data_IF_067440891815
#
_entry.id   IF_067440891815
#
_cell.length_a   1.000
_cell.length_b   1.000
_cell.length_c   1.000
_cell.angle_alpha   90.00
_cell.angle_beta   90.00
_cell.angle_gamma   90.00
#
_symmetry.space_group_name_H-M   'P 1'
#
loop_
_entity.id
_entity.type
_entity.pdbx_description
1 polymer ?
#
# COMPACT_ATOMS: atom_id res chain seq x y z
N UNK A 1 4.12 27.75 1.42
CA UNK A 1 5.00 27.05 0.50
C UNK A 1 6.68 26.84 1.13
N UNK A 2 7.12 27.23 1.79
CA UNK A 2 8.38 27.37 2.46
C UNK A 2 9.08 26.26 3.68
N UNK A 3 7.54 25.64 4.53
CA UNK A 3 7.81 25.07 5.58
C UNK A 3 7.24 23.64 4.34
N UNK A 4 6.44 23.67 3.59
CA UNK A 4 6.23 22.60 2.81
C UNK A 4 7.59 22.04 2.21
N UNK A 5 8.50 22.89 1.40
CA UNK A 5 10.18 22.53 0.80
C UNK A 5 10.62 21.95 2.09
N UNK A 6 10.46 22.57 3.06
CA UNK A 6 11.25 21.93 4.29
C UNK A 6 10.77 20.59 4.55
N UNK A 7 9.89 20.24 5.16
CA UNK A 7 9.11 19.15 5.14
C UNK A 7 9.22 17.99 3.46
N UNK A 8 9.47 18.21 2.57
CA UNK A 8 9.80 17.70 1.73
C UNK A 8 11.40 17.40 1.41
N UNK A 9 12.28 17.88 1.70
CA UNK A 9 13.76 17.88 2.13
C UNK A 9 14.33 17.08 3.52
N UNK A 10 13.17 17.30 4.43
CA UNK A 10 13.43 16.41 5.74
C UNK A 10 12.72 15.14 5.65
N UNK A 11 11.77 14.72 4.46
CA UNK A 11 11.15 13.32 4.15
C UNK A 11 12.09 12.69 3.18
N UNK A 12 13.25 13.27 2.56
CA UNK A 12 13.84 12.69 1.99
C UNK A 12 14.83 12.16 2.48
N UNK A 13 15.68 12.96 3.45
CA UNK A 13 16.13 12.31 4.40
C UNK A 13 16.41 11.33 4.71
N UNK A 14 14.75 11.22 5.91
CA UNK A 14 14.10 10.55 6.60
C UNK A 14 13.92 9.39 6.05
N UNK A 15 13.75 9.16 4.50
CA UNK A 15 13.92 8.10 4.04
C UNK A 15 14.96 7.79 3.54
N UNK A 16 15.86 7.75 3.32
CA UNK A 16 17.21 7.51 3.16
C UNK A 16 17.45 8.15 1.52
N UNK A 17 16.56 9.07 0.48
CA UNK A 17 16.74 9.43 -0.80
C UNK A 17 17.89 10.46 -0.79
N UNK A 18 17.48 11.30 0.31
CA UNK A 18 19.06 12.39 0.52
C UNK A 18 19.87 11.63 2.12
N UNK A 19 20.72 11.87 1.38
CA UNK A 19 22.00 10.78 2.56
C UNK A 19 22.64 12.03 3.74
N UNK A 20 22.40 13.49 3.23
CA UNK A 20 23.19 14.46 4.00
C UNK A 20 21.47 15.65 4.73
N UNK A 21 21.78 15.65 5.67
CA UNK A 21 21.05 16.77 7.07
C UNK A 21 20.46 18.01 5.94
N UNK A 22 19.61 18.05 5.54
CA UNK A 22 18.92 19.21 4.96
C UNK A 22 19.35 20.65 5.94
N UNK A 23 20.06 21.09 5.04
CA UNK A 23 20.48 22.75 5.18
C UNK A 23 18.78 23.87 5.70
N UNK A 24 18.01 23.53 5.30
CA UNK A 24 17.02 23.71 5.02
C UNK A 24 16.39 23.68 6.74
N UNK A 25 16.95 22.71 7.57
CA UNK A 25 15.93 22.45 8.62
C UNK A 25 16.13 23.43 9.64
N UNK A 26 17.49 24.48 9.38
CA UNK A 26 18.04 25.49 10.30
C UNK A 26 16.61 26.35 10.46
N UNK A 27 15.48 26.44 9.44
CA UNK A 27 14.71 27.15 9.59
C UNK A 27 13.37 27.01 9.82
N UNK A 28 13.10 25.28 9.97
CA UNK A 28 11.78 24.76 10.31
C UNK A 28 11.17 25.07 11.52
N UNK A 29 9.77 25.17 11.21
CA UNK A 29 8.80 25.52 12.28
C UNK A 29 8.49 24.02 12.69
N UNK A 30 9.21 22.94 13.48
CA UNK A 30 8.78 21.71 13.80
C UNK A 30 7.48 21.60 13.94
N UNK A 31 6.29 22.73 14.50
CA UNK A 31 5.09 22.49 14.98
C UNK A 31 4.05 21.87 13.36
N UNK A 32 4.91 23.20 12.34
CA UNK A 32 4.05 23.38 11.24
C UNK A 32 4.60 21.81 10.62
N UNK A 33 5.64 20.96 10.98
CA UNK A 33 5.91 20.00 10.55
C UNK A 33 5.44 18.86 10.82
N UNK A 34 4.90 18.85 11.95
CA UNK A 34 3.87 17.96 12.69
C UNK A 34 2.89 17.81 12.04
N UNK A 35 1.98 19.20 11.71
CA UNK A 35 0.88 19.01 11.27
C UNK A 35 0.93 18.82 10.19
N UNK A 36 1.86 19.12 9.02
CA UNK A 36 1.67 18.12 7.88
C UNK A 36 2.32 16.58 7.98
N UNK A 37 3.15 16.04 8.91
CA UNK A 37 3.51 14.94 8.90
C UNK A 37 1.80 13.99 9.74
N UNK A 38 1.15 14.34 10.35
CA UNK A 38 0.41 13.98 11.22
C UNK A 38 -1.03 14.47 9.86
N UNK A 39 -1.31 14.90 8.99
CA UNK A 39 -2.12 14.96 7.96
C UNK A 39 -1.80 14.12 6.84
N UNK A 40 -0.58 13.90 6.48
CA UNK A 40 -0.06 13.20 5.41
C UNK A 40 0.15 11.47 6.23
N UNK A 41 0.04 11.17 7.73
CA UNK A 41 0.61 9.58 8.14
C UNK A 41 1.33 9.31 8.18
N UNK A 42 2.41 10.34 7.77
CA UNK A 42 4.11 10.11 7.86
C UNK A 42 4.87 10.32 9.10
N UNK A 43 3.98 10.53 10.50
CA UNK A 43 4.47 10.73 11.82
C UNK A 43 6.15 9.62 12.23
N UNK A 44 5.71 8.51 12.10
CA UNK A 44 7.14 7.50 11.93
C UNK A 44 7.96 7.44 11.43
N UNK A 45 7.60 7.98 10.29
CA UNK A 45 8.49 8.10 8.65
C UNK A 45 9.25 9.10 9.28
N UNK A 46 8.92 10.28 9.34
CA UNK A 46 9.57 11.61 9.76
C UNK A 46 10.32 11.17 11.49
N UNK A 47 9.64 10.50 12.56
CA UNK A 47 10.60 10.05 13.44
C UNK A 47 11.67 9.28 13.44
N UNK A 48 12.05 8.42 12.16
CA UNK A 48 13.20 7.58 12.07
C UNK A 48 14.21 8.75 11.32
N UNK A 49 14.01 9.51 11.33
CA UNK A 49 14.76 11.00 10.43
C UNK A 49 15.05 11.44 11.65
N UNK A 50 13.96 12.10 12.71
CA UNK A 50 14.30 12.95 14.37
C UNK A 50 15.43 12.21 14.57
N UNK A 51 15.42 10.85 14.83
CA UNK A 51 16.51 10.07 15.96
C UNK A 51 18.11 10.28 15.06
N UNK A 52 17.81 10.91 14.43
CA UNK A 52 19.56 10.93 12.69
C UNK A 52 19.66 12.04 13.67
N UNK A 53 19.47 13.37 13.74
CA UNK A 53 19.54 14.75 13.97
C UNK A 53 20.40 14.75 15.04
N UNK A 54 21.30 15.78 14.87
CA UNK A 54 22.09 16.19 16.11
C UNK A 54 21.20 17.13 17.05
N UNK A 55 21.33 17.57 18.33
CA UNK A 55 20.07 18.02 19.07
C UNK A 55 19.70 19.52 18.75
N UNK A 56 20.72 20.17 18.25
CA UNK A 56 20.32 21.40 17.65
C UNK A 56 19.50 21.71 16.38
N UNK A 57 19.42 20.26 15.89
CA UNK A 57 18.52 20.74 14.85
C UNK A 57 16.62 20.04 15.37
N UNK A 58 16.90 19.49 16.26
CA UNK A 58 15.66 18.40 16.59
C UNK A 58 14.54 19.20 17.28
N UNK A 59 13.43 19.32 16.91
CA UNK A 59 12.21 19.97 17.57
C UNK A 59 12.77 19.91 19.11
N UNK A 60 12.10 20.86 20.05
CA UNK A 60 11.71 21.10 21.67
C UNK A 60 11.27 20.07 22.18
N UNK A 61 12.04 19.61 23.36
CA UNK A 61 11.94 18.63 24.40
C UNK A 61 10.06 18.07 24.06
N UNK A 62 9.14 19.13 24.69
CA UNK A 62 8.01 19.27 24.51
C UNK A 62 6.96 18.36 23.08
N UNK A 63 7.34 19.11 22.44
CA UNK A 63 7.03 18.35 20.77
C UNK A 63 7.40 16.74 20.34
N UNK A 64 9.16 16.69 21.00
CA UNK A 64 9.44 16.03 20.57
C UNK A 64 9.29 14.49 21.40
N UNK A 65 8.88 14.74 22.94
CA UNK A 65 8.19 13.44 23.29
C UNK A 65 6.89 13.39 22.99
N UNK A 66 5.96 14.23 22.29
CA UNK A 66 4.77 13.99 21.74
C UNK A 66 4.70 13.11 20.67
N UNK A 67 5.98 13.44 19.86
CA UNK A 67 6.25 12.70 18.64
C UNK A 67 6.34 10.79 18.58
N UNK A 68 7.40 11.19 19.15
CA UNK A 68 8.12 9.73 20.34
C UNK A 68 6.79 8.71 20.46
N UNK A 69 5.91 9.37 21.62
CA UNK A 69 4.45 8.67 21.72
C UNK A 69 3.48 8.35 20.62
N UNK A 70 3.63 9.20 19.62
CA UNK A 70 2.67 8.57 18.38
C UNK A 70 3.53 7.60 17.65
N UNK A 71 5.15 7.77 17.40
CA UNK A 71 6.05 6.69 16.87
C UNK A 71 5.78 5.46 17.46
N UNK A 72 5.70 5.42 19.39
CA UNK A 72 5.67 4.23 19.91
C UNK A 72 4.15 3.59 19.69
N UNK A 73 3.41 4.22 19.55
CA UNK A 73 2.05 3.69 18.88
C UNK A 73 1.72 2.99 17.55
N UNK A 74 2.50 3.61 16.67
CA UNK A 74 3.17 3.22 15.38
C UNK A 74 3.52 1.58 15.11
N UNK A 75 4.62 2.04 16.16
CA UNK A 75 5.07 0.72 16.09
C UNK A 75 4.58 -0.86 16.45
N UNK A 76 3.92 -0.23 17.88
CA UNK A 76 2.68 -1.51 18.71
C UNK A 76 1.86 -2.12 17.67
N UNK A 77 0.89 -1.41 16.77
CA UNK A 77 0.35 -1.55 15.84
C UNK A 77 0.78 -2.43 14.53
N UNK A 78 2.03 -2.08 14.54
CA UNK A 78 2.68 -2.82 13.46
C UNK A 78 3.31 -4.08 14.03
N UNK A 79 3.67 -4.40 15.04
CA UNK A 79 4.34 -5.87 16.06
C UNK A 79 2.58 -6.19 15.28
N UNK A 80 1.59 -6.02 16.30
CA UNK A 80 0.38 -6.57 16.03
C UNK A 80 0.27 -7.49 14.84
N UNK A 81 0.09 -6.09 13.43
CA UNK A 81 -0.43 -6.29 12.31
C UNK A 81 0.52 -7.35 11.70
N UNK A 82 2.11 -7.42 11.95
CA UNK A 82 2.81 -8.54 11.36
C UNK A 82 2.42 -9.85 11.78
N UNK A 83 1.71 -9.66 13.50
CA UNK A 83 1.28 -11.21 13.93
C UNK A 83 0.12 -11.80 13.65
N UNK A 84 -0.81 -10.81 13.37
CA UNK A 84 -2.03 -11.01 12.86
C UNK A 84 -1.89 -11.29 11.29
N UNK A 85 -1.37 -11.15 10.42
CA UNK A 85 -0.96 -11.30 9.19
C UNK A 85 -0.73 -12.56 8.99
N UNK A 86 0.29 -13.43 9.70
CA UNK A 86 0.51 -14.71 9.72
C UNK A 86 -0.26 -15.89 10.45
N UNK A 87 -0.96 -14.62 10.84
CA UNK A 87 -2.55 -16.04 11.34
C UNK A 87 -3.69 -15.77 10.61
N UNK A 88 -3.80 -14.59 9.63
CA UNK A 88 -5.07 -14.97 8.87
C UNK A 88 -4.92 -15.69 7.55
N UNK A 89 -3.11 -15.70 6.98
CA UNK A 89 -2.43 -16.40 6.04
C UNK A 89 -2.62 -17.89 6.48
N UNK A 90 -2.26 -18.16 7.40
CA UNK A 90 -2.28 -19.20 7.75
C UNK A 90 -4.15 -20.14 7.86
N UNK A 91 -4.36 -19.16 8.78
CA UNK A 91 -6.01 -19.65 8.71
C UNK A 91 -6.53 -19.82 7.13
N UNK A 92 -6.58 -18.93 6.42
CA UNK A 92 -7.06 -19.03 4.74
C UNK A 92 -6.42 -20.20 4.27
N UNK A 93 -4.69 -20.43 4.55
CA UNK A 93 -4.49 -21.62 3.52
C UNK A 93 -5.33 -23.16 4.56
N UNK A 94 -5.13 -23.22 5.82
CA UNK A 94 -6.24 -24.31 6.42
C UNK A 94 -7.23 -24.11 5.70
N UNK A 95 -8.19 -23.15 5.52
CA UNK A 95 -9.73 -23.55 4.88
C UNK A 95 -9.28 -23.50 3.01
N UNK A 96 -8.02 -24.43 2.57
CA UNK A 96 -7.95 -24.50 1.15
C UNK A 96 -8.11 -23.19 0.36
N UNK A 97 -7.79 -22.15 0.74
CA UNK A 97 -7.66 -20.67 -0.26
C UNK A 97 -5.91 -20.51 -0.05
N UNK A 98 -5.81 -20.40 -1.56
CA UNK A 98 -4.30 -19.66 -1.51
C UNK A 98 -4.56 -18.25 -1.68
N UNK A 99 -3.58 -17.75 -1.02
CA UNK A 99 -3.82 -16.01 -0.40
C UNK A 99 -2.37 -15.32 -0.75
N UNK A 100 -2.47 -14.03 -0.62
CA UNK A 100 -1.33 -13.02 -0.35
C UNK A 100 -1.84 -12.27 0.08
N UNK A 101 -0.75 -11.09 1.16
CA UNK A 101 -1.27 -10.00 1.73
C UNK A 101 -0.85 -8.87 0.90
N UNK A 102 -1.81 -8.35 0.38
CA UNK A 102 -1.85 -7.53 -1.31
C UNK A 102 -0.77 -5.96 -0.92
N UNK A 103 -0.93 -5.61 0.14
CA UNK A 103 -0.26 -4.36 0.82
C UNK A 103 0.53 -4.51 2.10
N UNK A 104 -0.12 -3.31 3.17
CA UNK A 104 0.34 -3.28 3.81
C UNK A 104 1.60 -3.65 5.02
N UNK A 105 2.16 -5.11 5.89
CA UNK A 105 2.69 -5.15 6.20
C UNK A 105 4.22 -5.61 5.02
N UNK A 106 3.70 -6.88 3.50
CA UNK A 106 4.12 -6.44 2.79
C UNK A 106 4.99 -5.66 2.13
N UNK A 107 4.69 -4.32 2.10
CA UNK A 107 4.93 -2.98 1.81
C UNK A 107 5.88 -2.05 2.74
N UNK A 108 5.75 -2.86 3.90
CA UNK A 108 6.51 -1.88 5.30
C UNK A 108 8.19 -2.60 5.32
N UNK A 109 8.09 -3.90 5.00
CA UNK A 109 9.60 -4.72 4.68
C UNK A 109 9.97 -3.78 3.69
N UNK A 110 9.81 -2.66 2.99
CA UNK A 110 10.74 -1.82 1.60
C UNK A 110 10.98 -0.58 2.82
N UNK A 111 10.80 -0.67 3.81
CA UNK A 111 10.89 1.01 4.63
C UNK A 111 12.26 0.72 5.18
N UNK A 112 12.88 1.84 5.66
CA UNK A 112 14.20 1.52 6.70
C UNK A 112 13.60 1.25 7.76
N UNK A 113 12.92 1.26 8.55
CA UNK A 113 12.15 0.80 9.58
C UNK A 113 10.42 0.42 9.06
N UNK A 114 10.58 -0.65 9.03
CA UNK A 114 9.86 -1.44 8.68
C UNK A 114 8.15 -1.34 9.46
N UNK A 115 8.65 -0.77 10.93
CA UNK A 115 8.06 -0.25 12.34
C UNK A 115 7.26 0.83 12.24
N UNK A 116 7.71 1.76 11.56
CA UNK A 116 7.73 2.88 11.28
C UNK A 116 6.34 3.24 10.08
N UNK A 117 5.84 2.85 9.69
CA UNK A 117 5.09 2.84 8.36
C UNK A 117 4.00 2.89 9.35
N UNK A 118 2.98 3.67 8.97
CA UNK A 118 1.65 4.23 9.44
C UNK A 118 0.68 2.51 9.18
N UNK A 119 0.61 2.28 9.59
CA UNK A 119 -0.28 0.85 9.52
C UNK A 119 -1.65 1.08 8.68
N UNK A 120 -2.35 0.74 8.23
CA UNK A 120 -4.27 0.39 8.07
C UNK A 120 -4.78 -0.97 8.42
N UNK A 121 -5.63 -1.37 7.87
CA UNK A 121 -5.95 -2.86 7.52
C UNK A 121 -5.37 -4.15 6.94
N UNK A 122 -5.44 -5.18 7.28
CA UNK A 122 -5.29 -6.32 6.25
C UNK A 122 -5.79 -6.34 5.73
N UNK A 123 -5.47 -6.29 3.84
CA UNK A 123 -6.23 -6.71 2.85
C UNK A 123 -5.36 -7.70 2.28
N UNK A 124 -6.40 -8.93 1.97
CA UNK A 124 -5.67 -10.06 1.54
C UNK A 124 -6.63 -10.87 0.56
N UNK A 125 -6.27 -11.00 -0.54
CA UNK A 125 -6.00 -11.94 -1.50
C UNK A 125 -7.06 -13.12 -1.31
N UNK A 126 -7.57 -13.48 -1.97
CA UNK A 126 -8.04 -15.18 -1.83
C UNK A 126 -8.73 -15.80 -3.29
N UNK A 127 -7.66 -16.58 -3.61
CA UNK A 127 -8.07 -17.90 -4.68
C UNK A 127 -9.59 -18.17 -4.64
N UNK A 128 -9.83 -18.28 -6.15
CA UNK A 128 -11.21 -18.94 -6.06
C UNK A 128 -12.38 -18.24 -6.73
N UNK A 129 -12.38 -17.11 -6.65
CA UNK A 129 -13.16 -16.00 -7.36
C UNK A 129 -14.37 -15.39 -5.73
N UNK A 130 -15.17 -14.84 -6.49
CA UNK A 130 -16.30 -14.30 -5.26
C UNK A 130 -17.60 -15.03 -5.11
N UNK A 131 -17.53 -15.72 -6.15
CA UNK A 131 -18.90 -17.03 -5.55
C UNK A 131 -18.24 -17.59 -4.27
N UNK A 132 -17.28 -18.32 -4.58
CA UNK A 132 -16.69 -19.11 -3.28
C UNK A 132 -16.65 -18.48 -2.30
N UNK A 133 -15.47 -17.22 -2.56
CA UNK A 133 -15.05 -16.64 -0.88
C UNK A 133 -16.68 -15.84 -0.01
N UNK A 134 -17.48 -15.84 -0.82
CA UNK A 134 -18.88 -14.94 -0.44
C UNK A 134 -19.81 -15.99 0.20
N UNK A 135 -19.94 -17.92 -0.46
CA UNK A 135 -20.10 -18.86 0.12
C UNK A 135 -20.18 -18.87 1.81
N UNK A 136 -18.35 -18.60 1.68
CA UNK A 136 -17.71 -18.91 3.04
C UNK A 136 -18.18 -18.14 3.65
N UNK A 137 -17.22 -16.87 3.15
CA UNK A 137 -17.33 -15.68 4.77
C UNK A 137 -19.11 -15.40 4.57
N UNK A 138 -20.13 -15.49 4.44
CA UNK A 138 -20.88 -15.79 4.95
C UNK A 138 -21.37 -16.58 5.83
N UNK A 139 -20.89 -18.38 5.66
CA UNK A 139 -21.35 -19.47 6.56
C UNK A 139 -20.09 -18.99 7.67
N UNK A 140 -18.79 -17.97 8.09
CA UNK A 140 -18.11 -18.09 8.94
C UNK A 140 -18.86 -16.71 9.54
N UNK A 141 -18.68 -15.93 9.12
CA UNK A 141 -19.39 -14.13 9.51
C UNK A 141 -20.47 -13.72 8.73
N UNK A 142 -21.79 -14.03 8.77
CA UNK A 142 -22.96 -13.59 8.09
C UNK A 142 -23.16 -12.31 7.74
N UNK A 143 -24.04 -11.89 7.12
CA UNK A 143 -24.14 -10.69 6.84
C UNK A 143 -23.28 -9.19 6.70
N UNK A 144 -21.83 -9.79 6.48
CA UNK A 144 -20.82 -8.70 5.70
C UNK A 144 -21.35 -7.74 4.66
N UNK A 145 -21.25 -6.82 4.69
CA UNK A 145 -21.31 -5.88 3.69
C UNK A 145 -19.75 -5.90 2.45
N UNK A 146 -20.47 -6.60 1.59
CA UNK A 146 -19.82 -6.57 -0.25
C UNK A 146 -19.46 -5.37 -0.69
N UNK A 147 -18.15 -4.99 -0.56
CA UNK A 147 -17.84 -4.14 -1.45
C UNK A 147 -17.63 -4.51 -2.95
N UNK A 148 -17.60 -3.96 -4.13
CA UNK A 148 -16.77 -4.79 -5.50
C UNK A 148 -15.75 -5.41 -5.53
N UNK A 149 -15.06 -5.45 -4.82
CA UNK A 149 -13.63 -6.30 -4.78
C UNK A 149 -13.54 -7.17 -3.42
N UNK A 150 -13.85 -6.71 -2.65
CA UNK A 150 -13.83 -7.38 -0.75
C UNK A 150 -15.09 -7.15 -0.18
N UNK A 151 -14.80 -7.71 0.63
CA UNK A 151 -15.85 -8.01 1.70
C UNK A 151 -15.14 -8.00 3.04
N UNK A 152 -15.94 -7.35 4.23
CA UNK A 152 -15.57 -6.80 5.42
C UNK A 152 -15.44 -8.80 6.85
N UNK A 153 -14.09 -9.05 7.42
CA UNK A 153 -14.34 -10.42 7.83
C UNK A 153 -13.57 -9.75 9.20
N UNK A 154 -14.56 -9.71 10.14
CA UNK A 154 -14.18 -8.87 11.61
C UNK A 154 -14.13 -10.53 11.91
N UNK A 155 -13.00 -11.55 11.99
CA UNK A 155 -12.35 -12.47 13.15
C UNK A 155 -11.76 -12.40 13.81
N UNK A 156 -11.03 -10.96 14.02
CA UNK A 156 -9.89 -10.66 14.43
C UNK A 156 -10.17 -9.28 15.35
N UNK A 157 -9.80 -8.68 16.07
CA UNK A 157 -9.70 -7.39 16.19
C UNK A 157 -9.01 -6.27 15.56
N UNK A 158 -8.27 -6.71 14.69
CA UNK A 158 -7.27 -6.41 13.49
C UNK A 158 -8.68 -6.11 12.41
N UNK A 159 -9.00 -4.93 11.42
CA UNK A 159 -10.22 -4.94 10.09
C UNK A 159 -9.11 -5.70 9.36
N UNK A 160 -9.62 -6.98 8.93
CA UNK A 160 -9.68 -7.47 7.82
C UNK A 160 -10.33 -7.39 6.52
N UNK A 161 -9.64 -7.13 5.51
CA UNK A 161 -10.77 -6.82 4.30
C UNK A 161 -10.22 -8.17 3.08
N UNK A 162 -11.12 -9.04 2.92
CA UNK A 162 -11.15 -10.26 2.03
C UNK A 162 -11.22 -9.72 0.69
N UNK A 163 -9.97 -9.98 -0.15
CA UNK A 163 -10.33 -9.59 -1.51
C UNK A 163 -10.45 -10.92 -2.40
N UNK A 164 -11.53 -10.35 -3.15
CA UNK A 164 -11.79 -11.75 -4.50
C UNK A 164 -11.03 -11.07 -6.10
N UNK A 165 -10.83 -9.82 -6.19
CA UNK A 165 -9.92 -9.60 -7.09
C UNK A 165 -9.03 -7.93 -6.56
N UNK A 166 -8.14 -7.57 -7.08
CA UNK A 166 -7.07 -7.01 -6.24
C UNK A 166 -7.66 -5.60 -5.93
N UNK A 167 -8.24 -5.20 -7.53
CA UNK A 167 -8.34 -3.58 -7.71
C UNK A 167 -9.65 -3.57 -8.47
N UNK A 168 -9.99 -2.75 -9.19
CA UNK A 168 -10.93 -2.09 -10.49
C UNK A 168 -10.89 -0.78 -10.94
N UNK A 169 -11.37 -0.55 -12.19
CA UNK A 169 -11.70 0.83 -12.75
C UNK A 169 -12.88 1.32 -12.79
N UNK A 170 -13.44 2.48 -12.63
CA UNK A 170 -14.64 3.07 -13.14
C UNK A 170 -15.03 2.33 -14.21
N UNK A 171 -14.13 2.93 -15.18
CA UNK A 171 -14.45 2.71 -16.75
C UNK A 171 -14.66 0.77 -17.20
N UNK A 172 -15.64 1.08 -17.87
CA UNK A 172 -15.65 -0.69 -18.04
C UNK A 172 -14.53 -1.58 -19.09
N UNK A 173 -14.41 -0.76 -20.19
CA UNK A 173 -13.37 -1.18 -20.69
C UNK A 173 -11.93 -1.16 -20.04
N UNK A 174 -11.59 -0.26 -19.32
CA UNK A 174 -10.61 -0.79 -18.31
C UNK A 174 -10.65 -1.32 -17.21
N UNK A 175 -12.07 -1.81 -16.78
CA UNK A 175 -12.09 -2.40 -15.55
C UNK A 175 -11.74 -3.91 -16.33
N UNK A 176 -12.47 -4.30 -17.44
CA UNK A 176 -13.05 -5.27 -18.22
C UNK A 176 -11.09 -5.72 -18.54
N UNK A 177 -9.87 -5.00 -19.21
CA UNK A 177 -8.96 -5.40 -19.04
C UNK A 177 -8.60 -5.66 -18.05
N UNK A 178 -8.53 -5.19 -16.96
CA UNK A 178 -8.03 -5.30 -15.37
C UNK A 178 -8.18 -6.37 -14.82
N UNK A 179 -9.57 -6.50 -14.87
CA UNK A 179 -10.34 -8.12 -13.94
C UNK A 179 -9.14 -8.96 -15.17
N UNK A 180 -9.28 -9.20 -16.13
CA UNK A 180 -8.60 -10.21 -17.28
C UNK A 180 -7.22 -10.37 -16.73
N UNK A 181 -6.47 -9.05 -16.50
CA UNK A 181 -4.67 -9.05 -16.13
C UNK A 181 -5.01 -9.83 -14.95
N UNK A 182 -5.89 -9.37 -13.60
CA UNK A 182 -5.48 -10.15 -12.56
C UNK A 182 -5.65 -11.85 -12.49
N UNK A 183 -6.96 -12.13 -13.51
CA UNK A 183 -6.83 -13.56 -13.60
C UNK A 183 -5.94 -14.64 -14.30
N UNK A 184 -5.12 -13.69 -14.99
CA UNK A 184 -3.89 -13.99 -15.79
C UNK A 184 -2.61 -14.08 -14.73
N UNK A 185 -2.62 -13.16 -14.05
CA UNK A 185 -1.31 -13.16 -13.15
C UNK A 185 -1.28 -13.31 -11.44
N UNK A 186 -2.24 -13.49 -10.82
CA UNK A 186 -2.56 -13.64 -9.46
C UNK A 186 -2.55 -14.82 -8.88
N UNK A 187 -2.38 -15.93 -10.22
CA UNK A 187 -2.50 -17.49 -9.28
C UNK A 187 -0.49 -17.80 -8.99
N UNK A 188 -0.15 -17.09 -9.44
CA UNK A 188 1.73 -16.66 -9.37
C UNK A 188 1.80 -15.96 -7.77
N UNK A 189 1.17 -14.76 -7.54
CA UNK A 189 1.14 -13.59 -6.55
C UNK A 189 0.87 -14.65 -5.47
N UNK A 190 0.34 -15.58 -5.12
CA UNK A 190 -0.23 -16.26 -3.79
C UNK A 190 1.05 -17.36 -3.27
N UNK A 191 2.38 -17.27 -4.39
CA UNK A 191 3.14 -18.38 -4.20
C UNK A 191 4.17 -17.89 -3.34
N UNK A 192 4.56 -16.16 -3.78
CA UNK A 192 6.18 -15.42 -3.68
C UNK A 192 5.93 -15.06 -1.68
N UNK A 193 6.62 -15.33 -1.32
CA UNK A 193 7.14 -15.61 0.81
C UNK A 193 7.60 -14.47 0.48
N UNK A 194 7.80 -14.32 1.43
CA UNK A 194 8.75 -13.26 2.73
C UNK A 194 8.92 -13.51 4.00
N UNK A 195 9.84 -13.18 4.66
CA UNK A 195 10.23 -13.67 5.93
C UNK A 195 9.78 -11.76 6.79
N UNK A 196 8.87 -12.18 7.94
CA UNK A 196 8.86 -10.56 8.42
C UNK A 196 9.89 -10.64 9.76
N UNK A 197 10.35 -9.17 10.08
CA UNK A 197 11.03 -9.10 10.96
C UNK A 197 11.15 -9.73 12.32
N UNK A 198 12.17 -9.88 13.42
CA UNK A 198 12.14 -10.25 14.62
C UNK A 198 11.34 -11.53 14.70
N UNK A 199 11.62 -12.55 13.51
CA UNK A 199 10.74 -14.13 13.78
C UNK A 199 9.34 -13.92 13.70
N UNK A 200 8.53 -13.23 13.34
CA UNK A 200 7.67 -13.15 13.73
C UNK A 200 6.70 -14.25 12.72
N UNK A 201 7.29 -14.81 11.77
CA UNK A 201 7.00 -15.69 10.98
C UNK A 201 7.21 -15.24 9.24
N UNK A 202 6.51 -15.85 8.53
CA UNK A 202 6.08 -15.58 6.76
C UNK A 202 4.82 -15.47 6.66
N UNK A 203 4.86 -14.76 5.51
CA UNK A 203 3.41 -13.97 4.72
C UNK A 203 3.95 -14.06 3.16
N UNK A 204 3.01 -14.53 2.40
CA UNK A 204 2.64 -14.67 1.04
C UNK A 204 1.96 -12.99 0.54
N UNK A 205 3.29 -12.61 -0.16
CA UNK A 205 3.06 -11.29 -1.10
C UNK A 205 3.07 -11.06 -2.34
N UNK A 206 2.63 -10.08 -3.39
CA UNK A 206 2.76 -9.95 -4.21
C UNK A 206 4.48 -9.93 -4.99
N UNK A 207 4.81 -10.63 -5.68
CA UNK A 207 6.13 -9.85 -7.01
C UNK A 207 5.76 -8.23 -6.92
N UNK A 208 7.23 -7.50 -7.10
CA UNK A 208 7.12 -6.51 -7.33
C UNK A 208 6.90 -6.11 -8.63
N UNK A 209 7.19 -6.62 -9.55
CA UNK A 209 6.31 -6.43 -11.09
C UNK A 209 5.09 -6.02 -11.19
N UNK A 210 3.74 -7.15 -10.08
CA UNK A 210 2.59 -7.16 -10.29
C UNK A 210 2.56 -5.89 -9.54
N UNK A 211 3.17 -5.08 -8.54
CA UNK A 211 3.11 -4.44 -7.31
C UNK A 211 3.27 -2.93 -8.02
N UNK A 212 4.14 -2.67 -8.95
CA UNK A 212 4.19 -1.80 -9.57
C UNK A 212 3.37 -1.26 -10.40
N UNK A 213 2.13 -2.05 -11.10
CA UNK A 213 0.87 -2.18 -11.66
C UNK A 213 -0.23 -1.68 -10.66
N UNK A 214 -0.30 -2.98 -9.79
CA UNK A 214 -1.65 -2.53 -8.80
C UNK A 214 -1.65 -1.44 -7.94
N UNK A 215 -0.24 -1.63 -7.06
CA UNK A 215 -0.31 0.00 -6.18
C UNK A 215 -1.00 1.22 -7.21
N UNK A 216 -0.36 1.48 -8.41
CA UNK A 216 -1.15 2.40 -9.24
C UNK A 216 -2.14 2.62 -9.53
N UNK A 217 -2.83 1.70 -10.00
CA UNK A 217 -4.40 1.12 -10.23
C UNK A 217 -5.10 1.64 -8.55
N UNK A 218 -4.43 0.81 -7.82
CA UNK A 218 -5.18 1.04 -6.53
C UNK A 218 -4.78 3.01 -5.95
N UNK A 219 -3.90 3.55 -6.09
CA UNK A 219 -3.62 4.85 -6.21
C UNK A 219 -4.84 5.66 -7.05
N UNK A 220 -4.60 5.33 -8.23
CA UNK A 220 -5.92 5.82 -9.28
C UNK A 220 -7.21 5.71 -8.52
N UNK A 221 -7.62 4.44 -8.42
CA UNK A 221 -9.11 4.57 -8.21
C UNK A 221 -9.04 5.25 -7.02
N UNK A 222 -8.37 5.55 -5.88
CA UNK A 222 -9.01 6.02 -4.28
C UNK A 222 -8.91 7.54 -4.68
N UNK A 223 -7.80 8.21 -5.74
CA UNK A 223 -8.17 9.87 -5.95
C UNK A 223 -9.71 10.10 -6.21
N UNK A 224 -10.74 9.59 -6.91
CA UNK A 224 -11.86 9.79 -7.10
C UNK A 224 -12.99 9.59 -6.15
N UNK A 225 -12.28 8.95 -5.10
CA UNK A 225 -13.54 8.12 -4.13
C UNK A 225 -13.01 8.87 -2.93
N UNK A 226 -11.87 8.84 -2.21
CA UNK A 226 -11.67 9.28 -0.73
C UNK A 226 -10.33 10.33 -1.28
N UNK A 227 -9.59 10.12 -2.00
CA UNK A 227 -8.55 10.74 -1.94
C UNK A 227 -7.01 10.06 -1.88
N UNK A 228 -5.92 10.56 -1.99
CA UNK A 228 -4.65 9.68 -1.72
C UNK A 228 -3.84 10.25 -0.88
N UNK A 229 -3.08 10.15 -0.07
CA UNK A 229 -1.97 11.06 0.99
C UNK A 229 -0.28 10.54 0.44
N UNK A 230 0.46 11.54 0.77
CA UNK A 230 1.17 11.40 0.86
C UNK A 230 2.42 9.57 1.48
N UNK A 231 1.76 9.11 2.07
CA UNK A 231 2.06 7.72 2.58
C UNK A 231 1.50 6.89 1.83
N UNK A 232 0.60 6.74 0.89
CA UNK A 232 0.12 5.76 0.25
C UNK A 232 1.35 6.22 -0.90
N UNK A 233 1.80 7.21 -1.82
CA UNK A 233 2.88 7.32 -2.76
C UNK A 233 3.85 7.17 -2.20
N UNK A 234 4.57 6.85 -0.66
CA UNK A 234 5.86 6.60 -0.13
C UNK A 234 5.98 4.81 -0.85
N UNK A 235 4.36 4.00 -0.17
CA UNK A 235 4.15 2.95 -0.19
C UNK A 235 4.82 2.54 -2.09
N UNK A 236 4.36 3.56 -2.79
CA UNK A 236 4.60 3.08 -4.50
C UNK A 236 6.09 3.81 -4.33
N UNK A 237 6.40 4.60 -3.67
CA UNK A 237 8.20 4.84 -4.14
C UNK A 237 8.96 3.71 -3.82
N UNK A 238 8.78 3.29 -2.25
CA UNK A 238 9.45 2.03 -2.40
C UNK A 238 9.63 0.97 -3.46
N UNK A 239 8.44 0.62 -3.82
CA UNK A 239 7.99 -0.58 -4.67
C UNK A 239 8.77 -0.03 -6.03
N UNK A 240 8.78 1.17 -6.61
CA UNK A 240 9.55 1.65 -7.92
C UNK A 240 11.08 1.28 -7.43
N UNK A 241 12.10 1.86 -6.57
CA UNK A 241 13.09 1.40 -5.58
C UNK A 241 13.63 0.39 -5.92
N UNK A 242 12.49 -0.97 -5.50
CA UNK A 242 12.46 -2.11 -5.00
C UNK A 242 12.37 -3.21 -6.44
N UNK A 243 11.26 -2.20 -7.30
CA UNK A 243 11.30 -3.00 -9.01
C UNK A 243 12.99 -2.90 -9.88
N UNK A 244 13.15 -1.66 -9.73
CA UNK A 244 14.69 -1.24 -10.27
C UNK A 244 15.97 -1.70 -9.66
N UNK A 245 15.76 -2.15 -8.33
CA UNK A 245 16.90 -3.24 -7.24
C UNK A 245 16.79 -4.38 -7.83
N UNK A 246 15.56 -5.21 -8.22
CA UNK A 246 15.69 -6.78 -8.76
C UNK A 246 15.68 -6.81 -10.10
N UNK A 247 15.61 -5.96 -11.01
CA UNK A 247 16.09 -6.04 -12.46
C UNK A 247 17.46 -5.43 -12.63
N UNK A 248 18.17 -4.76 -11.75
CA UNK A 248 19.19 -4.57 -11.91
C UNK A 248 20.36 -5.51 -11.27
N UNK A 249 20.07 -6.63 -10.61
CA UNK A 249 20.61 -7.27 -10.22
C UNK A 249 20.68 -8.64 -11.01
N UNK A 250 18.95 -8.93 -12.01
CA UNK A 250 18.96 -10.00 -13.13
C UNK A 250 19.88 -9.75 -14.38
N UNK A 251 20.31 -8.45 -13.96
CA UNK A 251 21.49 -8.74 -15.62
C UNK A 251 22.51 -9.13 -15.13
N UNK A 252 22.79 -9.81 -13.63
CA UNK A 252 24.15 -10.44 -13.24
C UNK A 252 23.80 -12.24 -13.55
N UNK A 253 22.58 -12.32 -13.33
CA UNK A 253 22.36 -13.56 -13.46
C UNK A 253 20.88 -13.96 -14.51
N UNK A 254 20.92 -14.54 -14.88
CA UNK A 254 19.75 -14.88 -16.21
C UNK A 254 18.69 -15.96 -15.29
N UNK A 255 17.62 -15.59 -14.83
CA UNK A 255 16.87 -16.56 -14.60
C UNK A 255 16.22 -17.03 -15.17
N UNK A 256 15.98 -18.28 -15.37
CA UNK A 256 15.15 -18.46 -16.69
C UNK A 256 14.28 -18.89 -16.43
N UNK A 257 13.72 -17.57 -17.99
CA UNK A 257 12.04 -18.04 -17.75
C UNK A 257 11.61 -19.31 -18.16
N UNK A 258 10.90 -19.29 -17.31
CA UNK A 258 10.55 -20.78 -17.78
C UNK A 258 8.74 -21.09 -18.53
N UNK A 259 9.69 -21.13 -19.83
CA UNK A 259 8.10 -21.34 -21.18
C UNK A 259 7.52 -22.87 -20.95
N UNK A 260 6.56 -22.64 -21.13
CA UNK A 260 5.65 -24.42 -21.85
C UNK A 260 5.72 -24.88 -20.89
N UNK A 261 4.39 -25.33 -20.52
CA UNK A 261 3.76 -26.11 -20.37
C UNK A 261 3.27 -27.33 -19.71
N UNK A 262 3.68 -28.23 -18.81
CA UNK A 262 2.86 -29.59 -18.87
C UNK A 262 1.86 -29.39 -18.34
N UNK A 263 0.92 -30.12 -18.29
CA UNK A 263 -0.20 -30.27 -17.53
C UNK A 263 0.00 -31.86 -16.87
N UNK A 264 -0.37 -31.77 -15.85
CA UNK A 264 -0.01 -32.85 -14.49
C UNK A 264 -0.90 -32.56 -13.87
N UNK A 265 -2.38 -32.97 -14.16
CA UNK A 265 -3.80 -32.60 -13.37
C UNK A 265 -3.20 -33.33 -11.81
N UNK A 266 -3.38 -32.96 -10.77
CA UNK A 266 -3.49 -34.03 -9.40
C UNK A 266 -4.87 -34.54 -9.26
N UNK A 267 -4.95 -35.88 -9.00
CA UNK A 267 -6.54 -36.60 -8.87
C UNK A 267 -6.68 -35.69 -6.93
N UNK A 268 -8.20 -35.68 -7.16
CA UNK A 268 -8.64 -35.27 -5.78
C UNK A 268 -8.41 -37.03 -4.63
N UNK A 269 -8.32 -36.09 -3.58
CA UNK A 269 -7.70 -36.96 -2.04
C UNK A 269 -9.36 -36.81 -1.53
N UNK A 270 -9.90 -38.28 -0.85
CA UNK A 270 -11.16 -38.27 -0.39
C UNK A 270 -11.38 -37.26 0.54
N UNK A 271 -12.45 -36.87 0.90
CA UNK A 271 -13.46 -36.33 2.36
C UNK A 271 -13.09 -37.47 3.90
N UNK A 272 -12.24 -37.03 4.39
CA UNK A 272 -12.33 -36.37 5.99
C UNK A 272 -13.05 -36.01 6.78
N UNK A 273 -14.33 -35.80 7.32
CA UNK A 273 -14.87 -34.79 8.05
C UNK A 273 -14.24 -34.76 9.08
N UNK A 274 -13.98 -33.69 9.05
CA UNK A 274 -13.29 -33.02 10.62
C UNK A 274 -14.07 -31.51 11.20
N UNK A 275 -14.53 -31.81 12.15
CA UNK A 275 -14.84 -31.28 13.09
C UNK A 275 -14.68 -30.02 13.50
N UNK A 276 -15.79 -28.85 13.10
CA UNK A 276 -15.66 -27.31 12.94
C UNK A 276 -15.99 -26.79 14.39
N UNK A 277 -15.21 -27.36 15.66
CA UNK A 277 -15.81 -26.86 16.65
C UNK A 277 -14.44 -26.18 17.59
N UNK A 278 -14.11 -25.48 17.16
CA UNK A 278 -12.70 -24.35 18.10
C UNK A 278 -12.54 -23.27 17.93
N UNK A 279 -13.40 -22.21 16.94
CA UNK A 279 -13.03 -20.81 17.57
C UNK A 279 -14.55 -20.30 17.82
N UNK A 280 -15.38 -20.41 18.63
CA UNK A 280 -16.45 -19.53 19.10
C UNK A 280 -15.74 -18.24 20.22
N UNK A 281 -16.12 -16.93 20.24
CA UNK A 281 -15.61 -16.13 20.85
C UNK A 281 -15.59 -17.00 22.22
N UNK A 282 -14.37 -16.26 22.70
CA UNK A 282 -14.08 -16.40 24.22
C UNK A 282 -13.49 -15.70 24.30
N UNK A 283 -13.48 -14.75 25.78
CA UNK A 283 -13.05 -13.58 26.31
C UNK A 283 -11.55 -13.64 26.77
N UNK A 284 -10.78 -12.58 27.04
CA UNK A 284 -9.76 -12.24 27.38
C UNK A 284 -8.70 -12.76 28.44
N UNK A 285 -8.46 -13.72 28.11
CA UNK A 285 -7.13 -14.22 28.58
C UNK A 285 -5.73 -13.21 29.90
N UNK A 286 -6.12 -13.31 31.07
CA UNK A 286 -5.30 -12.63 31.96
C UNK A 286 -3.85 -13.41 31.79
N UNK A 287 -3.07 -12.44 31.52
CA UNK A 287 -1.54 -12.86 31.88
C UNK A 287 -1.56 -12.88 33.46
N UNK A 288 -0.70 -13.65 33.30
CA UNK A 288 0.01 -13.83 34.59
C UNK A 288 1.15 -13.54 34.41
N UNK A 289 2.05 -13.03 35.58
CA UNK A 289 3.19 -12.40 35.17
C UNK A 289 4.96 -13.10 35.28
N UNK A 290 5.20 -13.04 34.56
CA UNK A 290 6.86 -13.19 34.39
C UNK A 290 8.13 -11.81 34.14
N UNK A 291 8.72 -11.91 34.81
CA UNK A 291 9.33 -10.60 34.88
C UNK A 291 10.63 -10.59 33.84
N UNK A 292 11.78 -9.58 33.83
CA UNK A 292 12.03 -9.04 32.61
C UNK A 292 13.39 -9.99 32.24
N UNK A 293 14.02 -10.79 31.60
CA UNK A 293 14.94 -10.76 31.62
C UNK A 293 15.91 -9.98 30.51
N UNK A 294 16.97 -9.04 30.91
CA UNK A 294 17.67 -8.23 30.36
C UNK A 294 18.49 -8.90 29.01
N UNK A 295 18.32 -8.71 28.08
CA UNK A 295 19.03 -8.92 26.99
C UNK A 295 19.61 -7.46 26.16
N UNK A 296 20.70 -7.52 25.99
CA UNK A 296 21.70 -6.18 25.59
C UNK A 296 21.30 -5.72 23.91
N UNK A 297 21.29 -4.93 23.84
CA UNK A 297 20.72 -4.69 21.64
C UNK A 297 22.37 -4.45 21.37
N UNK A 298 22.73 -5.59 20.36
CA UNK A 298 23.92 -6.07 19.85
C UNK A 298 23.22 -5.70 18.24
N UNK A 299 23.25 -4.09 18.01
CA UNK A 299 23.08 -3.91 16.66
C UNK A 299 24.22 -4.67 16.05
N UNK A 300 24.52 -5.80 15.10
CA UNK A 300 25.30 -6.32 13.98
C UNK A 300 25.23 -5.08 13.27
N UNK A 301 26.03 -4.17 12.90
CA UNK A 301 26.12 -3.56 11.83
C UNK A 301 26.71 -4.15 10.79
N UNK A 302 25.57 -3.43 9.55
CA UNK A 302 25.58 -4.05 7.57
C UNK A 302 27.32 -3.67 7.61
N UNK A 303 28.51 -4.15 7.56
CA UNK A 303 29.79 -3.83 6.99
C UNK A 303 29.63 -3.92 5.70
N UNK A 304 29.72 -2.23 5.40
CA UNK A 304 30.16 -1.79 3.65
C UNK A 304 31.60 -2.31 3.61
N UNK A 305 31.18 -3.31 2.60
CA UNK A 305 32.89 -3.49 1.68
C UNK A 305 32.73 -2.74 0.73
N UNK A 306 33.98 -1.53 0.84
CA UNK A 306 34.32 -0.45 0.37
C UNK A 306 35.01 -1.09 -1.14
N UNK A 307 34.45 -1.28 -1.96
CA UNK A 307 34.85 -1.64 -3.05
C UNK A 307 34.99 -0.66 -3.81
N UNK A 308 36.57 -0.25 -4.57
CA UNK A 308 37.32 0.99 -4.76
C UNK A 308 37.17 0.29 -6.57
N UNK A 309 36.52 1.28 -7.22
CA UNK A 309 36.63 1.20 -8.62
C UNK A 309 36.63 0.50 -9.79
N UNK A 310 35.79 0.54 -10.49
CA UNK A 310 35.71 0.80 -11.73
C UNK A 310 34.65 1.38 -12.38
N UNK A 311 34.59 2.46 -13.45
CA UNK A 311 33.11 3.40 -13.95
C UNK A 311 32.50 2.05 -14.66
N UNK A 312 31.08 1.72 -13.69
CA UNK A 312 30.40 0.83 -14.47
C UNK A 312 29.06 1.93 -14.38
N UNK A 313 28.60 2.10 -16.16
CA UNK A 313 27.68 2.37 -16.84
C UNK A 313 26.56 1.47 -15.95
N UNK A 314 25.77 2.54 -15.11
CA UNK A 314 24.31 2.08 -14.14
C UNK A 314 23.46 2.03 -15.76
N UNK A 315 23.33 0.13 -15.06
CA UNK A 315 22.46 -0.53 -16.31
C UNK A 315 20.88 -0.20 -15.29
N UNK A 316 20.25 0.31 -16.63
CA UNK A 316 19.05 0.60 -16.28
C UNK A 316 18.47 -0.79 -16.21
N UNK A 317 17.27 -1.49 -15.45
CA UNK A 317 16.25 -2.14 -15.09
C UNK A 317 16.81 -2.96 -16.55
N UNK A 318 16.61 -3.97 -16.67
CA UNK A 318 16.42 -5.01 -17.90
C UNK A 318 15.11 -4.17 -19.15
N UNK A 319 15.64 -3.15 -20.07
CA UNK A 319 14.89 -2.55 -20.91
C UNK A 319 13.01 -3.12 -21.23
N UNK A 320 13.69 -4.36 -21.30
CA UNK A 320 12.44 -5.58 -21.48
C UNK A 320 10.97 -5.45 -19.89
N UNK A 321 11.75 -5.71 -18.86
CA UNK A 321 10.75 -5.17 -17.92
C UNK A 321 10.30 -3.90 -17.71
N UNK A 322 11.20 -2.89 -17.85
CA UNK A 322 9.99 -1.62 -17.57
C UNK A 322 9.65 -1.37 -18.89
N UNK A 323 9.96 -2.00 -20.44
CA UNK A 323 8.95 -2.26 -21.51
C UNK A 323 7.43 -2.83 -21.32
N UNK A 324 7.35 -3.95 -20.66
CA UNK A 324 6.52 -4.91 -20.41
C UNK A 324 5.38 -4.26 -19.38
N UNK A 325 6.23 -3.24 -18.27
CA UNK A 325 5.72 -2.49 -17.13
C UNK A 325 4.79 -1.45 -18.09
N UNK A 326 5.68 -0.46 -18.69
CA UNK A 326 4.87 0.44 -19.73
C UNK A 326 3.42 0.32 -21.01
N UNK A 327 4.13 -0.96 -21.30
CA UNK A 327 3.08 -1.90 -22.19
C UNK A 327 1.37 -1.72 -21.68
N UNK A 328 1.90 -2.32 -20.18
CA UNK A 328 0.65 -2.43 -19.49
C UNK A 328 -0.02 -1.72 -18.81
N UNK A 329 0.67 -0.36 -18.62
CA UNK A 329 -0.23 0.82 -17.60
C UNK A 329 -0.88 1.68 -18.82
N UNK A 330 -0.32 1.26 -20.19
CA UNK A 330 -0.73 2.16 -21.27
C UNK A 330 -2.29 1.05 -21.59
N UNK A 331 -2.22 -0.59 -21.83
CA UNK A 331 -2.88 -1.25 -21.69
C UNK A 331 -4.54 -0.93 -20.98
N UNK A 332 -3.98 -0.54 -19.68
CA UNK A 332 -5.21 -0.89 -18.45
C UNK A 332 -5.62 1.12 -18.71
N UNK A 333 -5.12 1.57 -19.20
CA UNK A 333 -5.31 3.38 -18.92
C UNK A 333 -4.68 3.97 -18.26
N UNK A 334 -3.73 3.46 -17.50
CA UNK A 334 -3.06 4.02 -16.11
C UNK A 334 -1.93 4.97 -16.94
N UNK A 335 -1.46 5.13 -18.12
CA UNK A 335 -0.31 6.02 -18.31
C UNK A 335 -0.27 7.38 -18.24
N UNK A 336 -1.14 8.24 -18.32
CA UNK A 336 -1.38 9.60 -17.84
C UNK A 336 -1.40 9.78 -16.78
N UNK A 337 -2.02 9.31 -15.65
CA UNK A 337 -1.42 8.58 -14.04
C UNK A 337 -0.03 8.91 -13.47
N UNK A 338 0.05 7.44 -14.52
CA UNK A 338 1.39 7.43 -13.89
C UNK A 338 2.61 8.49 -14.33
N UNK A 339 2.67 9.38 -15.57
CA UNK A 339 3.24 10.05 -15.81
C UNK A 339 3.12 11.13 -14.49
N UNK A 340 2.07 11.57 -13.80
CA UNK A 340 1.30 12.55 -12.75
C UNK A 340 2.00 11.83 -12.03
N UNK A 341 2.12 10.98 -11.52
CA UNK A 341 2.99 10.07 -10.02
C UNK A 341 4.38 10.51 -10.60
N UNK A 342 4.91 10.26 -11.75
CA UNK A 342 6.53 10.50 -11.69
C UNK A 342 6.83 11.66 -11.55
N UNK A 343 5.81 12.78 -11.69
CA UNK A 343 6.69 14.11 -10.60
C UNK A 343 6.39 14.03 -9.40
N UNK A 344 5.62 13.72 -8.89
CA UNK A 344 5.46 13.80 -7.83
C UNK A 344 6.43 12.91 -6.77
N UNK A 345 6.98 11.81 -7.28
CA UNK A 345 8.08 10.89 -6.54
C UNK A 345 9.04 11.43 -7.09
N UNK A 346 9.56 12.33 -8.18
CA UNK A 346 10.68 13.16 -8.21
C UNK A 346 10.43 14.38 -6.99
N UNK A 347 9.17 15.18 -7.10
CA UNK A 347 9.37 16.50 -6.48
C UNK A 347 9.28 16.04 -4.63
N UNK A 348 8.65 15.19 -4.28
CA UNK A 348 8.38 14.81 -2.83
C UNK A 348 9.66 13.96 -2.31
N UNK A 349 9.87 12.86 -2.86
CA UNK A 349 10.70 11.35 -2.25
C UNK A 349 12.06 11.67 -3.16
N UNK A 350 11.99 12.65 -4.01
CA UNK A 350 13.55 12.46 -4.69
C UNK A 350 13.88 11.40 -5.53
N UNK A 351 13.12 10.60 -6.29
CA UNK A 351 13.01 9.31 -7.31
C UNK A 351 14.00 10.05 -8.40
N UNK A 352 15.25 9.39 -9.00
CA UNK A 352 15.78 9.96 -9.74
C UNK A 352 15.23 9.64 -10.99
N UNK A 353 15.89 10.02 -12.15
CA UNK A 353 14.82 9.90 -13.76
C UNK A 353 15.30 9.00 -14.22
N UNK A 354 16.24 7.71 -14.16
CA UNK A 354 16.92 6.76 -14.39
C UNK A 354 16.02 5.93 -13.83
N UNK A 355 15.09 6.22 -12.72
CA UNK A 355 14.53 5.11 -12.41
C UNK A 355 12.67 5.50 -11.92
N UNK A 356 12.50 6.40 -13.20
CA UNK A 356 11.24 6.55 -13.60
C UNK A 356 10.73 5.50 -14.64
N UNK A 357 9.54 4.97 -14.12
CA UNK A 357 8.62 3.73 -14.88
C UNK A 357 7.76 4.53 -16.45
N UNK A 358 7.59 6.40 -16.20
CA UNK A 358 6.83 6.38 -17.05
C UNK A 358 7.42 8.41 -17.26
N UNK A 359 7.69 8.62 -18.17
CA UNK A 359 8.45 9.98 -18.34
C UNK A 359 7.53 10.76 -17.50
N UNK A 360 7.52 12.05 -16.82
CA UNK A 360 7.17 12.93 -15.86
C UNK A 360 6.16 14.17 -17.21
N UNK A 361 5.15 14.14 -16.36
CA UNK A 361 4.08 14.98 -16.76
C UNK A 361 4.40 16.10 -15.28
N UNK A 362 4.82 17.87 -15.46
CA UNK A 362 4.54 18.42 -14.57
C UNK A 362 3.63 18.72 -14.28
N UNK A 363 2.68 19.26 -15.59
CA UNK A 363 1.61 19.99 -15.23
C UNK A 363 0.49 19.12 -14.50
N UNK A 364 0.33 17.73 -15.03
CA UNK A 364 -0.81 16.54 -14.35
C UNK A 364 -0.29 16.59 -12.88
N UNK A 365 1.33 16.00 -12.90
CA UNK A 365 1.53 16.20 -11.67
C UNK A 365 1.66 16.98 -10.51
N UNK A 366 1.86 18.16 -10.95
CA UNK A 366 1.38 19.69 -9.99
C UNK A 366 0.03 19.71 -9.71
N UNK A 367 -1.02 19.50 -10.47
CA UNK A 367 -2.18 19.32 -10.04
C UNK A 367 -2.86 18.27 -8.76
N UNK A 368 -2.15 17.17 -9.64
CA UNK A 368 -1.88 16.11 -8.49
C UNK A 368 -1.37 16.25 -6.80
N UNK A 369 -0.29 16.58 -6.92
CA UNK A 369 0.33 17.00 -5.70
C UNK A 369 -0.39 18.25 -4.92
N UNK A 370 -1.09 19.22 -5.04
CA UNK A 370 -1.98 19.97 -4.53
C UNK A 370 -3.34 19.35 -4.39
N UNK A 371 -3.57 18.36 -4.78
CA UNK A 371 -4.98 17.27 -4.35
C UNK A 371 -4.84 16.87 -3.47
N UNK A 372 -3.49 15.82 -2.84
CA UNK A 372 -2.59 14.87 -2.11
C UNK A 372 -2.61 16.20 -0.81
N UNK A 373 -1.87 16.96 -0.85
CA UNK A 373 -1.78 18.19 0.11
C UNK A 373 -2.58 18.79 0.81
N UNK A 374 -3.46 19.31 -0.21
CA UNK A 374 -5.24 19.56 0.52
C UNK A 374 -6.05 18.25 1.07
N UNK A 375 -5.76 17.06 1.03
CA UNK A 375 -6.61 16.21 1.27
C UNK A 375 -5.95 15.32 2.34
N UNK A 376 -4.77 15.17 2.00
CA UNK A 376 -4.13 14.35 3.12
C UNK A 376 -4.20 12.99 3.07
N UNK A 377 -4.10 12.04 4.20
CA UNK A 377 -4.02 10.93 3.82
C UNK A 377 -5.39 10.06 3.83
N UNK A 378 -6.25 9.71 2.97
CA UNK A 378 -7.38 9.39 2.39
C UNK A 378 -8.51 10.13 2.62
N UNK A 379 -7.92 11.24 1.79
CA UNK A 379 -8.71 12.64 1.82
C UNK A 379 -9.41 13.36 3.22
N UNK A 380 -8.84 12.88 4.34
CA UNK A 380 -9.38 13.32 5.69
C UNK A 380 -9.78 14.55 6.15
N UNK A 381 -8.72 14.62 5.24
CA UNK A 381 -8.73 16.69 5.78
C UNK A 381 -9.08 17.43 4.45
N UNK A 382 -9.98 16.59 3.55
CA UNK A 382 -10.44 17.54 2.19
C UNK A 382 -11.79 18.70 2.79
N UNK A 383 -11.86 19.55 2.92
CA UNK A 383 -12.74 20.49 3.18
C UNK A 383 -14.27 19.90 2.22
N UNK A 384 -13.88 20.16 1.33
CA UNK A 384 -14.91 19.32 -0.17
C UNK A 384 -15.19 18.05 0.26
N UNK A 385 -14.50 17.19 1.37
CA UNK A 385 -15.51 15.81 1.25
C UNK A 385 -16.18 15.32 2.79
N UNK A 386 -15.83 16.70 3.59
CA UNK A 386 -16.07 16.70 5.26
C UNK A 386 -17.79 16.50 5.19
N UNK A 387 -18.06 15.36 5.84
CA UNK A 387 -19.66 14.80 5.89
C UNK A 387 -20.25 15.49 7.01
N UNK A 388 -21.25 16.20 6.89
CA UNK A 388 -21.85 16.98 7.65
C UNK A 388 -22.42 16.14 8.91
N UNK A 389 -22.70 16.53 9.69
CA UNK A 389 -23.81 15.80 11.04
C UNK A 389 -24.63 16.45 10.24
N UNK A 390 -26.02 14.66 9.96
CA UNK A 390 -27.16 14.97 9.63
C UNK A 390 -27.33 14.95 8.15
N UNK A 391 -26.44 15.01 7.24
CA UNK A 391 -25.99 15.06 5.57
C UNK A 391 -26.86 14.24 5.32
N UNK A 392 -27.95 13.86 4.04
CA UNK A 392 -28.37 12.61 3.89
C UNK A 392 -27.65 12.28 2.37
N UNK A 393 -27.67 11.08 2.16
CA UNK A 393 -27.58 9.88 0.72
C UNK A 393 -26.91 10.87 -0.28
N UNK A 394 -28.20 11.76 -0.49
CA UNK A 394 -28.47 12.36 -1.52
C UNK A 394 -27.61 13.75 -1.74
N UNK A 395 -27.17 14.78 -0.85
CA UNK A 395 -26.48 15.50 -0.97
C UNK A 395 -25.04 15.04 -0.79
N UNK A 396 -24.58 13.81 -0.08
CA UNK A 396 -23.36 13.52 0.18
C UNK A 396 -22.48 12.77 -1.43
N UNK A 397 -23.89 11.90 -2.49
CA UNK A 397 -23.89 12.02 -3.57
C UNK A 397 -23.50 13.11 -4.34
N UNK A 398 -23.84 14.02 -4.66
CA UNK A 398 -23.78 15.09 -5.32
C UNK A 398 -22.48 15.95 -5.08
N UNK A 399 -21.99 16.14 -3.60
CA UNK A 399 -21.22 16.70 -2.81
C UNK A 399 -19.95 16.04 -3.78
N UNK A 400 -20.10 14.65 -3.44
CA UNK A 400 -18.82 14.37 -4.31
C UNK A 400 -18.26 14.09 -5.27
N UNK A 401 -19.79 13.95 -6.39
CA UNK A 401 -20.25 14.49 -8.14
C UNK A 401 -19.24 15.61 -8.11
N UNK A 402 -19.96 16.53 -7.49
CA UNK A 402 -19.11 18.06 -7.80
C UNK A 402 -17.68 18.03 -7.52
N UNK A 403 -17.12 17.25 -6.14
CA UNK A 403 -16.22 17.49 -6.40
C UNK A 403 -15.05 16.53 -7.32
N UNK A 404 -15.62 15.71 -7.93
CA UNK A 404 -14.78 14.65 -9.07
C UNK A 404 -14.65 15.39 -10.59
N UNK A 405 -15.53 16.20 -10.58
CA UNK A 405 -16.08 17.06 -11.63
C UNK A 405 -14.42 17.97 -12.39
N UNK A 406 -13.60 18.62 -11.43
CA UNK A 406 -12.21 18.91 -11.33
C UNK A 406 -11.25 17.75 -12.03
N UNK A 407 -11.76 16.59 -11.61
CA UNK A 407 -10.67 15.61 -12.29
C UNK A 407 -11.07 15.21 -13.99
N UNK A 408 -12.35 15.47 -14.12
CA UNK A 408 -13.14 15.44 -15.44
C UNK A 408 -11.86 16.01 -16.87
N UNK A 409 -11.23 17.16 -16.49
CA UNK A 409 -10.24 17.80 -17.30
C UNK A 409 -9.11 16.81 -17.31
N UNK A 410 -8.60 16.11 -16.48
CA UNK A 410 -7.46 15.08 -16.28
C UNK A 410 -7.41 13.62 -16.76
N UNK A 411 -8.51 13.26 -16.00
CA UNK A 411 -8.86 11.88 -16.30
C UNK A 411 -10.53 11.65 -16.69
N UNK A 412 -10.71 12.23 -17.70
CA UNK A 412 -12.07 12.22 -18.04
C UNK A 412 -12.56 11.12 -18.02
N UNK A 413 -12.40 9.73 -18.41
CA UNK A 413 -12.89 8.20 -19.17
C UNK A 413 -13.29 8.17 -17.83
N UNK A 414 -12.31 8.20 -16.69
CA UNK A 414 -12.40 7.48 -15.43
C UNK A 414 -13.35 8.26 -14.49
N UNK A 415 -13.39 9.73 -14.26
CA UNK A 415 -14.16 10.87 -13.56
C UNK A 415 -15.26 10.84 -14.16
N UNK A 416 -15.68 10.39 -15.53
CA UNK A 416 -17.38 10.47 -15.52
C UNK A 416 -17.89 9.23 -15.29
N UNK A 417 -17.39 7.88 -15.58
CA UNK A 417 -17.31 6.62 -14.88
C UNK A 417 -17.84 6.31 -13.96
N UNK A 418 -17.25 6.94 -12.77
CA UNK A 418 -17.43 6.57 -11.31
C UNK A 418 -18.71 6.80 -10.80
N UNK A 419 -19.38 7.82 -10.99
CA UNK A 419 -20.78 8.25 -10.52
C UNK A 419 -22.12 6.99 -11.12
N UNK A 420 -21.45 6.49 -12.64
CA UNK A 420 -22.44 5.68 -13.20
C UNK A 420 -22.17 4.35 -12.51
N UNK A 421 -20.57 4.13 -12.41
CA UNK A 421 -20.69 2.86 -11.88
C UNK A 421 -21.07 2.80 -10.71
N UNK A 422 -20.93 3.54 -9.40
CA UNK A 422 -21.24 3.31 -7.67
C UNK A 422 -22.72 3.24 -8.07
N UNK A 423 -23.75 3.79 -8.88
CA UNK A 423 -25.05 3.51 -9.52
C UNK A 423 -25.43 2.29 -9.39
N UNK A 424 -24.78 1.94 -10.47
CA UNK A 424 -24.76 0.70 -11.18
C UNK A 424 -24.57 -0.42 -10.31
N UNK A 425 -23.45 -0.20 -9.71
CA UNK A 425 -23.24 -1.03 -8.42
C UNK A 425 -24.34 -1.65 -7.07
N UNK A 426 -24.68 -0.19 -6.74
CA UNK A 426 -26.10 0.34 -5.74
C UNK A 426 -27.02 -0.70 -6.22
N UNK A 427 -27.40 -0.39 -7.30
CA UNK A 427 -28.65 -0.99 -7.98
C UNK A 427 -28.19 -2.44 -8.31
N UNK A 428 -27.25 -2.67 -8.61
CA UNK A 428 -26.72 -4.57 -8.51
C UNK A 428 -27.21 -4.77 -7.46
N UNK A 429 -26.30 -4.28 -6.43
CA UNK A 429 -26.49 -4.86 -5.41
C UNK A 429 -28.20 -5.52 -4.57
N UNK A 430 -28.66 -4.23 -4.88
CA UNK A 430 -30.27 -4.14 -4.69
C UNK A 430 -30.53 -5.55 -4.84
N UNK A 431 -31.28 -5.72 -6.50
CA UNK A 431 -31.26 -6.62 -6.99
C UNK A 431 -30.86 -8.15 -6.56
N UNK A 432 -29.64 -7.95 -5.87
CA UNK A 432 -29.03 -9.56 -5.93
C UNK A 432 -29.58 -9.74 -3.85
N UNK A 433 -29.95 -8.92 -3.34
CA UNK A 433 -30.39 -8.83 -2.33
C UNK A 433 -29.05 -8.80 -1.12
N UNK A 434 -27.92 -8.23 -1.76
CA UNK A 434 -26.36 -8.39 -1.11
C UNK A 434 -26.41 -7.20 -0.43
N UNK A 435 -26.11 -7.30 0.89
CA UNK A 435 -25.90 -5.82 2.14
C UNK A 435 -24.54 -5.12 1.58
#
# INVERSE_FOLDING_TARGET
MKQQKIFFDFLRFSIGSAKEIPDSLKEADWKELYAIAKKQALLGVLFHGIKQLPKELAPEQKLLMQWKVMAEMIRKQNIRLFQDSVKVCQYFKNEGFANCILKGQGNALLYPDPYMRTPGDIDIYLSGGRKKIMKYVDRVCPNQVMRYHHVDFPVMKTAIEVHFTPSYMFYPIHNRRMQKWFEEVMGEQCNHRVSLPDGYGEIYVPQVSFNVIYILSHLYRHIFTEGIGLRQLLDYYFVICDFHKVYQNSSNHPVPLSKEGSTSHPSPLSSEERDVTALRCSEPLRSKDGGPSKVSPNCAGWDRQDVSGDTATTASPSSAALDRVQKELKHLGLWKFAQAVMFVMKEVFGLSEDRMIAPMDEKEGRFLLDEIMRGGNFGQYDDRMGSKVGESKIHRYFRMNLRNLRFVKHYPTEALSEPLFRTWFAVWKKIHGIK
#
